data_IF_431581550359
#
_entry.id   IF_431581550359
#
_cell.length_a   1.000
_cell.length_b   1.000
_cell.length_c   1.000
_cell.angle_alpha   90.00
_cell.angle_beta   90.00
_cell.angle_gamma   90.00
#
_symmetry.space_group_name_H-M   'P 1'
#
loop_
_entity.id
_entity.type
_entity.pdbx_description
1 polymer ?
#
# COMPACT_ATOMS: atom_id res chain seq x y z
N UNK A 1 5.69 6.45 17.53
CA UNK A 1 4.89 7.64 17.50
C UNK A 1 4.30 8.54 15.96
N UNK A 2 5.22 8.77 14.94
CA UNK A 2 4.85 9.79 13.71
C UNK A 2 4.28 7.89 12.83
N UNK A 3 4.71 6.96 12.59
CA UNK A 3 4.14 5.64 11.79
C UNK A 3 2.59 5.31 12.50
N UNK A 4 2.66 5.19 14.16
CA UNK A 4 1.19 4.81 14.38
C UNK A 4 0.19 6.06 14.24
N UNK A 5 0.47 7.04 14.30
CA UNK A 5 -0.55 8.15 13.60
C UNK A 5 -1.17 7.77 12.43
N UNK A 6 -0.21 7.66 11.63
CA UNK A 6 -0.79 7.82 10.14
C UNK A 6 -1.17 6.39 9.61
N UNK A 7 -1.07 5.15 10.51
CA UNK A 7 -1.35 3.89 10.80
C UNK A 7 -2.72 3.98 11.27
N UNK A 8 -3.17 4.51 12.30
CA UNK A 8 -4.35 4.84 13.23
C UNK A 8 -5.29 5.24 11.97
N UNK A 9 -4.84 6.60 11.13
CA UNK A 9 -5.95 7.05 10.47
C UNK A 9 -6.07 6.08 9.28
N UNK A 10 -5.33 5.68 8.67
CA UNK A 10 -5.34 5.01 7.42
C UNK A 10 -6.08 3.81 8.02
N UNK A 11 -6.47 3.01 9.09
CA UNK A 11 -7.04 2.15 9.05
C UNK A 11 -8.75 2.50 10.46
N UNK A 12 -8.12 4.07 10.25
CA UNK A 12 -9.74 4.59 10.48
C UNK A 12 -9.66 4.45 11.94
N UNK A 13 -8.96 3.90 12.68
CA UNK A 13 -8.80 4.07 14.37
C UNK A 13 -8.26 5.51 14.88
N UNK A 14 -8.08 6.68 14.31
CA UNK A 14 -7.82 7.79 14.51
C UNK A 14 -7.89 8.69 14.32
N UNK A 15 -7.10 10.00 14.32
CA UNK A 15 -7.13 11.03 13.48
C UNK A 15 -6.15 11.40 12.35
N UNK A 16 -6.73 12.06 11.36
CA UNK A 16 -5.82 12.17 10.44
C UNK A 16 -5.23 13.61 10.06
N UNK A 17 -4.46 13.52 9.96
CA UNK A 17 -3.61 14.76 9.06
C UNK A 17 -4.41 15.03 8.14
N UNK A 18 -4.27 16.27 7.21
CA UNK A 18 -4.68 16.67 5.78
C UNK A 18 -4.27 15.92 4.88
N UNK A 19 -2.91 15.50 4.64
CA UNK A 19 -2.03 14.83 4.29
C UNK A 19 -2.13 12.70 4.26
N UNK A 20 -2.30 12.39 5.61
CA UNK A 20 -3.11 11.19 6.35
C UNK A 20 -4.44 10.83 5.25
N UNK A 21 -5.78 11.84 4.99
CA UNK A 21 -7.04 11.62 5.01
C UNK A 21 -6.51 11.21 2.90
N UNK A 22 -5.90 12.17 2.40
CA UNK A 22 -5.40 11.99 1.01
C UNK A 22 -5.18 10.67 0.81
N UNK A 23 -3.89 10.37 1.84
CA UNK A 23 -3.64 8.99 1.48
C UNK A 23 -4.49 7.77 1.39
N UNK A 24 -5.44 8.10 2.39
CA UNK A 24 -6.65 7.09 2.97
C UNK A 24 -7.24 6.85 1.68
N UNK A 25 -7.66 8.19 1.37
CA UNK A 25 -8.19 8.02 -0.45
C UNK A 25 -7.29 7.53 -1.85
N UNK A 26 -6.52 7.72 -1.86
CA UNK A 26 -5.30 6.84 -2.50
C UNK A 26 -5.39 5.53 -2.55
N UNK A 27 -5.05 5.03 -1.33
CA UNK A 27 -4.68 3.57 -1.35
C UNK A 27 -5.59 2.64 -2.05
N UNK A 28 -6.68 2.55 -1.95
CA UNK A 28 -7.55 2.01 -2.86
C UNK A 28 -7.57 1.77 -4.34
N UNK A 29 -7.43 3.39 -4.89
CA UNK A 29 -7.33 3.39 -6.11
C UNK A 29 -5.53 2.74 -6.70
N UNK A 30 -4.95 2.99 -5.72
CA UNK A 30 -2.96 2.69 -5.88
C UNK A 30 -3.22 0.98 -5.84
N UNK A 31 -4.16 0.26 -5.52
CA UNK A 31 -4.14 -1.01 -5.36
C UNK A 31 -4.99 -1.78 -6.12
N UNK A 32 -5.76 -1.17 -6.86
CA UNK A 32 -7.31 -1.71 -8.05
C UNK A 32 -6.42 -0.93 -9.27
N UNK A 33 -6.54 -0.23 -8.90
CA UNK A 33 -6.05 0.67 -10.95
C UNK A 33 -4.30 0.41 -10.77
N UNK A 34 -3.30 0.27 -9.91
CA UNK A 34 -1.93 0.52 -10.14
C UNK A 34 -1.96 2.04 -9.94
N UNK A 35 -2.39 2.91 -9.03
CA UNK A 35 -2.16 4.03 -8.65
C UNK A 35 -2.37 4.92 -9.85
N UNK A 36 -3.06 4.85 -10.80
CA UNK A 36 -3.42 6.01 -12.61
C UNK A 36 -3.11 7.31 -11.51
N UNK A 37 -3.49 7.50 -10.61
CA UNK A 37 -3.09 9.15 -10.46
C UNK A 37 -2.37 10.00 -9.85
N UNK A 38 -1.70 8.98 -9.50
CA UNK A 38 -0.11 8.94 -8.49
C UNK A 38 0.99 9.16 -9.50
N UNK A 39 1.85 10.47 -9.19
CA UNK A 39 2.89 10.46 -9.83
C UNK A 39 3.63 9.41 -9.80
N UNK A 40 4.74 9.27 -10.65
CA UNK A 40 6.14 8.38 -10.57
C UNK A 40 6.06 7.82 -9.11
N UNK A 41 7.12 9.32 -8.29
CA UNK A 41 7.42 9.36 -7.36
C UNK A 41 6.79 8.82 -5.93
N UNK A 42 5.35 9.04 -6.22
CA UNK A 42 4.25 8.59 -5.02
C UNK A 42 4.31 7.25 -5.36
N UNK A 43 4.19 6.44 -6.48
CA UNK A 43 4.25 5.30 -7.01
C UNK A 43 5.40 4.54 -6.47
N UNK A 44 6.77 5.11 -6.50
CA UNK A 44 7.88 4.51 -5.97
C UNK A 44 7.71 4.55 -4.44
N UNK A 45 7.44 5.74 -3.71
CA UNK A 45 6.94 5.76 -2.33
C UNK A 45 6.03 5.04 -1.74
N UNK A 46 5.12 4.67 -2.24
CA UNK A 46 4.49 3.98 -2.02
C UNK A 46 4.46 2.18 -1.99
N UNK A 47 5.34 1.78 -3.17
CA UNK A 47 5.68 0.45 -3.63
C UNK A 47 6.71 0.04 -2.04
N UNK A 48 7.73 1.00 -1.86
CA UNK A 48 8.51 1.10 -0.38
C UNK A 48 8.06 0.75 0.61
N UNK A 49 6.79 1.73 1.02
CA UNK A 49 6.18 1.83 2.09
C UNK A 49 5.84 0.23 1.96
N UNK A 50 4.48 -0.22 0.80
CA UNK A 50 4.61 -1.51 1.15
C UNK A 50 5.29 -2.97 1.57
N UNK A 51 6.38 -2.49 0.94
CA UNK A 51 7.29 -3.88 0.85
C UNK A 51 7.82 -3.50 2.44
N UNK A 52 8.08 -2.78 2.77
CA UNK A 52 8.47 -2.42 4.44
C UNK A 52 7.31 -3.12 5.47
N UNK A 53 6.17 -2.28 4.76
CA UNK A 53 5.27 -3.32 5.75
C UNK A 53 5.05 -5.00 5.72
N UNK A 54 5.21 -5.48 4.97
CA UNK A 54 4.62 -6.43 4.34
C UNK A 54 6.30 -7.60 4.79
N UNK A 55 7.88 -6.68 4.64
CA UNK A 55 8.38 -7.56 5.81
C UNK A 55 8.75 -7.03 7.24
N UNK A 56 8.24 -5.87 7.85
CA UNK A 56 8.76 -5.68 8.80
C UNK A 56 7.70 -5.47 9.98
N UNK A 57 5.99 -5.15 9.21
CA UNK A 57 5.51 -5.41 9.83
C UNK A 57 4.31 -5.77 9.15
N UNK A 58 4.24 -7.11 9.29
CA UNK A 58 3.60 -8.17 8.13
C UNK A 58 1.52 -7.86 9.24
N UNK A 59 1.65 -7.87 10.42
CA UNK A 59 0.48 -7.56 11.33
C UNK A 59 -0.69 -6.34 10.55
N UNK A 60 0.95 -5.10 10.66
CA UNK A 60 -0.31 -4.01 10.12
C UNK A 60 -0.53 -4.08 8.48
N UNK A 61 0.25 -5.46 7.70
CA UNK A 61 0.23 -4.96 6.56
C UNK A 61 -1.05 -5.69 6.43
N UNK A 62 -1.70 -6.92 7.15
CA UNK A 62 -2.90 -7.78 6.93
C UNK A 62 -3.81 -7.28 6.86
N UNK A 63 -3.87 -5.82 7.99
CA UNK A 63 -5.12 -5.57 8.41
C UNK A 63 -5.06 -4.29 7.34
N UNK A 64 -4.13 -3.79 6.61
CA UNK A 64 -4.51 -3.11 5.40
C UNK A 64 -4.73 -3.73 4.11
N UNK A 65 -4.74 -4.60 4.23
CA UNK A 65 -5.06 -5.99 3.02
C UNK A 65 -6.10 -6.62 2.94
N UNK A 66 -6.81 -6.60 4.55
CA UNK A 66 -7.88 -7.01 4.57
C UNK A 66 -9.13 -5.65 4.27
N UNK A 67 -8.49 -4.62 4.21
CA UNK A 67 -9.29 -3.40 4.55
C UNK A 67 -9.51 -2.93 3.28
N UNK A 68 -8.44 -2.96 2.28
CA UNK A 68 -8.14 -2.35 0.95
C UNK A 68 -8.16 -2.94 -0.34
N UNK A 69 -7.76 -4.26 0.00
CA UNK A 69 -7.53 -5.54 -0.64
C UNK A 69 -8.22 -6.84 -0.80
N UNK A 70 -9.44 -6.65 -0.35
CA UNK A 70 -10.17 -7.57 -0.20
C UNK A 70 -10.12 -9.18 -1.25
N UNK A 71 -9.46 -9.04 -2.31
CA UNK A 71 -9.71 -9.39 -3.57
C UNK A 71 -8.32 -9.90 -3.77
N UNK A 72 -6.88 -9.72 -2.70
CA UNK A 72 -5.77 -9.80 -2.99
C UNK A 72 -5.20 -9.43 -4.82
N UNK A 73 -5.84 -8.39 -4.99
CA UNK A 73 -5.29 -8.13 -6.34
C UNK A 73 -3.56 -7.21 -6.19
N UNK A 74 -3.20 -7.03 -5.10
CA UNK A 74 -2.34 -6.34 -4.71
C UNK A 74 -1.03 -7.29 -4.72
N UNK A 75 -1.49 -8.45 -3.99
CA UNK A 75 -0.52 -9.50 -3.98
C UNK A 75 0.15 -10.43 -5.35
N UNK A 76 -1.31 -10.34 -6.00
CA UNK A 76 -1.04 -11.00 -7.22
C UNK A 76 -0.17 -9.97 -8.36
N UNK A 77 -0.64 -8.94 -8.14
CA UNK A 77 0.35 -8.23 -9.06
C UNK A 77 1.29 -7.90 -8.60
N UNK A 78 1.59 -7.91 -7.81
CA UNK A 78 3.41 -8.10 -6.61
C UNK A 78 3.81 -9.32 -7.36
N UNK A 79 3.40 -10.14 -7.30
CA UNK A 79 4.15 -11.94 -7.65
C UNK A 79 4.09 -12.10 -8.77
N UNK A 80 3.21 -11.67 -9.93
CA UNK A 80 3.17 -11.40 -11.05
C UNK A 80 4.57 -10.29 -11.38
N UNK A 81 4.74 -9.43 -11.14
CA UNK A 81 5.72 -8.36 -11.82
C UNK A 81 7.05 -9.10 -10.59
N UNK A 82 7.06 -9.74 -9.93
CA UNK A 82 7.97 -10.37 -9.15
C UNK A 82 8.70 -11.73 -10.02
N UNK A 83 7.62 -12.55 -10.60
CA UNK A 83 8.02 -13.82 -11.59
C UNK A 83 8.54 -13.35 -12.86
N UNK A 84 7.59 -12.23 -13.51
CA UNK A 84 8.10 -11.79 -14.54
C UNK A 84 9.38 -11.17 -14.92
N UNK A 85 10.28 -11.10 -13.45
CA UNK A 85 12.09 -10.64 -13.49
C UNK A 85 12.74 -12.18 -14.25
N UNK A 86 12.25 -13.19 -13.95
CA UNK A 86 12.85 -14.80 -14.60
C UNK A 86 12.25 -14.38 -15.90
N UNK A 87 12.82 -13.77 -16.88
CA UNK A 87 13.09 -13.74 -18.19
C UNK A 87 14.24 -14.19 -17.99
N UNK A 88 15.10 -15.58 -18.24
CA UNK A 88 15.97 -16.16 -18.42
C UNK A 88 16.88 -15.56 -19.52
N UNK A 89 18.39 -14.89 -18.97
CA UNK A 89 19.65 -15.05 -20.04
C UNK A 89 18.65 -14.68 -21.32
#
# INVERSE_FOLDING_TARGET
>A
RLYQQYFACIRGKGKCTAYGVHLKETIPDAIQNGCAKCTDKQKERLEKVLRFLIKEKPEDYKVLDEQYDPQGVFESRRKMAEEGHHIEQ
#
